data_IF_453633389829
#
_entry.id   IF_453633389829
#
_cell.length_a   1.000
_cell.length_b   1.000
_cell.length_c   1.000
_cell.angle_alpha   90.00
_cell.angle_beta   90.00
_cell.angle_gamma   90.00
#
_symmetry.space_group_name_H-M   'P 1'
#
loop_
_entity.id
_entity.type
_entity.pdbx_description
1 polymer ?
#
# COMPACT_ATOMS: atom_id res chain seq x y z
N UNK A 1 0.23 -5.01 -21.75
CA UNK A 1 -0.24 -4.11 -20.43
C UNK A 1 0.68 -4.47 -19.40
N UNK A 2 1.59 -3.26 -19.07
CA UNK A 2 2.58 -3.99 -17.84
C UNK A 2 1.77 -4.30 -16.50
N UNK A 3 1.75 -5.41 -15.80
CA UNK A 3 1.47 -5.60 -14.62
C UNK A 3 1.51 -5.18 -13.62
N UNK A 4 1.54 -3.81 -12.75
CA UNK A 4 1.88 -3.47 -11.99
C UNK A 4 1.29 -3.20 -10.44
N UNK A 5 1.23 -2.36 -9.66
CA UNK A 5 0.95 -2.52 -8.54
C UNK A 5 1.77 -1.19 -7.71
N UNK A 6 0.89 -0.62 -7.04
CA UNK A 6 1.27 0.60 -5.28
C UNK A 6 1.58 0.03 -4.39
N UNK A 7 1.99 0.07 -3.34
CA UNK A 7 1.66 -0.06 -2.19
C UNK A 7 2.18 1.60 -1.40
N UNK A 8 1.62 1.31 -0.10
CA UNK A 8 1.96 2.21 0.73
C UNK A 8 2.78 1.72 1.98
N UNK A 9 4.28 2.13 1.56
CA UNK A 9 5.23 1.52 2.44
C UNK A 9 5.58 2.20 3.72
N UNK A 10 5.56 1.42 4.73
CA UNK A 10 5.97 2.22 6.23
C UNK A 10 6.90 0.96 6.55
N UNK A 11 8.22 1.04 6.83
CA UNK A 11 8.89 -0.14 7.44
C UNK A 11 8.20 -1.09 8.07
N UNK A 12 7.76 -0.01 9.02
CA UNK A 12 7.16 -0.70 10.50
C UNK A 12 5.84 -1.84 9.86
N UNK A 13 5.25 -1.78 8.92
CA UNK A 13 4.28 -2.51 8.08
C UNK A 13 4.96 -3.96 7.82
N UNK A 14 6.27 -3.46 7.11
CA UNK A 14 6.20 -4.35 6.16
C UNK A 14 7.68 -5.41 6.65
N UNK A 15 8.31 -5.01 7.52
CA UNK A 15 9.72 -5.60 7.85
C UNK A 15 9.63 -5.97 9.12
N UNK A 16 9.91 -7.56 9.08
CA UNK A 16 9.78 -8.51 10.89
C UNK A 16 11.10 -8.64 10.87
N UNK A 17 12.17 -7.90 10.58
CA UNK A 17 13.78 -8.14 11.12
C UNK A 17 13.18 -7.71 12.41
N UNK A 18 14.07 -8.38 13.75
CA UNK A 18 14.03 -7.72 14.99
C UNK A 18 13.38 -8.33 16.55
N UNK A 19 13.67 -8.19 17.42
CA UNK A 19 12.79 -9.05 18.83
C UNK A 19 11.25 -9.04 18.77
N UNK A 20 10.84 -7.68 17.99
CA UNK A 20 9.61 -7.22 18.31
C UNK A 20 8.77 -7.88 17.01
N UNK A 21 8.08 -9.34 16.79
CA UNK A 21 7.44 -9.85 16.17
C UNK A 21 6.07 -9.68 16.85
N UNK A 22 5.46 -8.22 15.85
CA UNK A 22 4.00 -7.79 16.06
C UNK A 22 3.53 -8.56 14.81
N UNK A 23 2.07 -8.94 15.41
CA UNK A 23 1.24 -9.66 14.44
C UNK A 23 1.23 -9.30 12.90
N UNK A 24 0.76 -7.54 13.18
CA UNK A 24 1.11 -6.85 12.26
C UNK A 24 2.18 -6.52 10.90
N UNK A 25 3.28 -6.71 11.46
CA UNK A 25 4.86 -7.09 10.49
C UNK A 25 4.41 -8.42 9.73
N UNK A 26 3.94 -9.25 10.76
CA UNK A 26 3.99 -10.23 10.05
C UNK A 26 3.16 -10.81 9.24
N UNK A 27 1.85 -10.08 9.11
CA UNK A 27 1.11 -10.03 8.27
C UNK A 27 1.81 -9.02 7.01
N UNK A 28 1.73 -8.17 7.08
CA UNK A 28 2.94 -7.36 6.05
C UNK A 28 3.70 -7.65 5.62
N UNK A 29 4.73 -8.33 5.95
CA UNK A 29 5.94 -9.26 5.36
C UNK A 29 5.42 -10.08 4.68
N UNK A 30 4.06 -11.32 5.07
CA UNK A 30 3.92 -11.99 4.16
C UNK A 30 2.75 -11.56 2.87
N UNK A 31 2.37 -10.72 3.06
CA UNK A 31 1.66 -10.03 1.97
C UNK A 31 2.21 -9.79 1.10
N UNK A 32 3.28 -9.08 1.53
CA UNK A 32 4.57 -8.23 0.66
C UNK A 32 4.88 -9.42 0.06
N UNK A 33 5.47 -10.20 0.49
CA UNK A 33 5.82 -11.75 -0.23
C UNK A 33 5.06 -12.23 -1.10
N UNK A 34 3.71 -12.45 -0.80
CA UNK A 34 2.63 -13.38 -1.72
C UNK A 34 2.31 -11.94 -2.85
N UNK A 35 2.55 -10.97 -2.69
CA UNK A 35 2.15 -9.77 -3.92
C UNK A 35 3.75 -10.15 -4.89
N UNK A 36 4.83 -10.30 -4.74
CA UNK A 36 5.68 -10.15 -4.98
C UNK A 36 6.18 -11.82 -5.85
N UNK A 37 5.72 -12.46 -4.98
CA UNK A 37 5.93 -14.58 -5.40
C UNK A 37 4.72 -14.43 -6.43
N UNK A 38 3.17 -14.06 -6.12
CA UNK A 38 2.30 -14.31 -6.71
C UNK A 38 1.73 -13.86 -7.82
N UNK A 39 1.83 -12.47 -7.47
CA UNK A 39 1.12 -10.92 -7.89
C UNK A 39 1.20 -11.17 -9.46
N UNK A 40 2.45 -11.97 -9.90
CA UNK A 40 2.65 -11.62 -11.76
C UNK A 40 3.44 -10.07 -12.16
N UNK A 41 3.65 -9.32 -10.96
CA UNK A 41 4.05 -8.12 -11.43
C UNK A 41 5.28 -7.57 -11.92
N UNK A 42 5.40 -7.12 -12.54
CA UNK A 42 6.26 -6.76 -13.46
C UNK A 42 7.79 -5.81 -13.06
N UNK A 43 6.36 -4.74 -12.26
CA UNK A 43 6.50 -3.37 -11.51
C UNK A 43 5.99 -3.01 -10.45
N UNK A 44 6.76 -2.50 -9.46
CA UNK A 44 6.14 -2.22 -8.05
C UNK A 44 6.35 -0.90 -7.77
N UNK A 45 5.40 -0.11 -7.30
CA UNK A 45 5.64 1.16 -6.75
C UNK A 45 5.68 1.77 -5.31
N UNK A 46 6.20 1.83 -4.56
CA UNK A 46 6.17 2.52 -3.11
C UNK A 46 6.24 3.80 -2.66
N UNK A 47 4.71 4.32 -2.61
CA UNK A 47 4.26 5.20 -1.87
C UNK A 47 5.24 5.49 -0.85
N UNK A 48 5.62 6.45 -0.51
CA UNK A 48 6.55 6.86 0.86
C UNK A 48 5.86 7.63 1.51
N UNK A 49 5.67 7.41 3.24
CA UNK A 49 5.70 8.74 4.07
C UNK A 49 6.58 9.85 4.63
N UNK A 50 7.86 8.82 4.24
CA UNK A 50 9.46 9.39 3.90
C UNK A 50 10.28 9.35 3.28
N UNK A 51 10.43 9.79 2.52
CA UNK A 51 11.07 10.31 1.30
C UNK A 51 12.86 9.13 1.48
N UNK A 52 13.07 9.91 2.61
CA UNK A 52 14.23 9.08 2.93
C UNK A 52 14.46 7.17 3.04
N UNK A 53 13.39 7.02 3.33
CA UNK A 53 12.68 5.47 3.28
C UNK A 53 13.19 4.68 1.80
N UNK A 54 12.64 5.49 0.96
CA UNK A 54 13.31 5.12 -0.24
C UNK A 54 14.05 4.49 -0.96
N UNK A 55 15.58 4.72 -0.64
CA UNK A 55 16.84 3.50 -0.79
C UNK A 55 16.41 2.34 -0.33
N UNK A 56 15.85 2.25 1.24
CA UNK A 56 15.67 0.53 1.67
C UNK A 56 14.64 0.34 1.61
N UNK A 57 13.95 0.95 0.75
CA UNK A 57 12.23 -0.16 0.36
C UNK A 57 12.75 -0.65 -1.64
N UNK A 58 13.79 -0.12 -2.53
CA UNK A 58 14.13 -0.28 -3.04
C UNK A 58 15.05 -1.24 -3.37
N UNK A 59 16.00 -1.45 -2.12
CA UNK A 59 16.96 -2.58 -1.62
C UNK A 59 16.38 -3.66 -1.26
N UNK A 60 15.29 -3.62 -0.24
CA UNK A 60 14.70 -4.45 0.35
C UNK A 60 13.48 -5.65 -1.24
N UNK A 61 12.96 -4.45 -1.60
CA UNK A 61 12.57 -5.26 -3.31
C UNK A 61 13.33 -6.10 -4.06
N UNK A 62 14.15 -5.73 -4.71
CA UNK A 62 15.42 -6.24 -4.93
C UNK A 62 16.43 -7.22 -4.92
N UNK A 63 16.29 -7.31 -3.06
CA UNK A 63 16.74 -8.37 -2.98
C UNK A 63 15.82 -9.44 -2.77
N UNK A 64 14.19 -9.74 -2.57
CA UNK A 64 13.39 -9.93 -2.70
C UNK A 64 12.78 -10.71 -4.29
N UNK A 65 12.60 -9.78 -4.85
CA UNK A 65 12.34 -10.30 -6.18
C UNK A 65 13.41 -9.57 -7.32
N UNK A 66 14.10 -9.97 -7.77
CA UNK A 66 15.51 -8.86 -8.26
C UNK A 66 14.58 -8.33 -10.09
N UNK A 67 13.93 -9.15 -10.79
CA UNK A 67 13.23 -9.22 -11.84
C UNK A 67 12.30 -8.37 -12.16
N UNK A 68 11.69 -7.45 -10.78
CA UNK A 68 10.68 -6.57 -10.75
C UNK A 68 10.93 -5.24 -10.93
N UNK A 69 10.76 -4.40 -11.42
CA UNK A 69 10.76 -2.74 -11.39
C UNK A 69 10.63 -2.18 -10.07
N UNK A 70 11.15 -1.54 -9.49
CA UNK A 70 10.89 -0.79 -8.63
C UNK A 70 11.14 1.16 -8.77
N UNK A 71 10.01 1.52 -8.28
CA UNK A 71 10.02 2.60 -8.03
C UNK A 71 9.61 3.36 -6.98
N UNK A 72 9.75 4.32 -6.60
CA UNK A 72 9.28 4.82 -5.39
C UNK A 72 8.61 6.31 -5.66
N UNK A 73 7.41 6.46 -4.78
CA UNK A 73 6.70 7.84 -4.97
C UNK A 73 6.32 8.62 -3.72
N UNK A 74 5.56 9.66 -3.91
CA UNK A 74 5.58 10.43 -2.26
C UNK A 74 3.84 11.17 -3.00
N UNK A 75 3.28 11.61 -2.22
CA UNK A 75 2.06 12.24 -2.30
C UNK A 75 1.75 13.22 -2.95
N UNK A 76 2.76 13.91 -3.77
CA UNK A 76 3.11 15.11 -4.39
C UNK A 76 3.03 14.29 -5.88
N UNK A 77 3.24 12.93 -6.02
CA UNK A 77 3.37 12.03 -7.72
C UNK A 77 2.22 11.10 -7.31
N UNK A 78 0.77 11.52 -7.21
CA UNK A 78 -0.04 10.56 -7.55
C UNK A 78 0.04 9.75 -9.10
N UNK A 79 0.69 10.30 -10.06
CA UNK A 79 0.41 10.53 -11.56
C UNK A 79 1.37 8.62 -11.32
N UNK A 80 2.21 8.55 -10.95
CA UNK A 80 3.12 7.07 -10.59
C UNK A 80 1.86 6.23 -9.79
N UNK A 81 1.01 6.38 -8.88
CA UNK A 81 0.40 5.49 -8.16
C UNK A 81 -0.90 5.38 -9.45
N UNK A 82 -1.26 6.55 -10.00
CA UNK A 82 -2.44 6.21 -10.94
C UNK A 82 -1.26 5.26 -12.84
N UNK A 83 -0.52 5.42 -12.56
CA UNK A 83 -0.11 4.23 -13.63
C UNK A 83 -0.03 2.98 -13.15
N UNK A 84 -0.20 2.80 -11.97
CA UNK A 84 -0.09 1.41 -10.92
C UNK A 84 -1.29 1.18 -11.01
N UNK A 85 -2.19 1.74 -11.05
CA UNK A 85 -3.81 1.31 -11.30
C UNK A 85 -4.18 0.56 -9.96
N UNK A 86 -3.80 0.45 -9.06
CA UNK A 86 -3.97 -0.01 -7.46
C UNK A 86 -3.18 0.41 -6.44
N UNK A 87 -3.61 0.65 -5.27
CA UNK A 87 -2.48 1.33 -4.12
C UNK A 87 -2.91 0.23 -2.83
N UNK A 88 -2.00 -0.75 -2.72
CA UNK A 88 -2.33 -1.21 -1.44
C UNK A 88 -2.19 -0.43 -0.14
N UNK A 89 -2.42 -0.96 0.95
CA UNK A 89 -2.52 -0.24 2.01
C UNK A 89 -2.33 -1.44 3.48
N UNK A 90 -1.36 -1.40 4.10
CA UNK A 90 -1.25 -2.37 5.47
C UNK A 90 -2.21 -1.91 6.44
N UNK A 91 -3.35 -1.45 6.46
CA UNK A 91 -4.34 -1.54 7.09
C UNK A 91 -5.42 -1.28 6.43
N UNK A 92 -7.30 -1.09 7.16
CA UNK A 92 -8.36 -0.40 6.37
C UNK A 92 -8.84 0.12 6.43
N UNK A 93 -7.56 0.99 6.60
CA UNK A 93 -8.61 3.15 6.48
C UNK A 93 -8.10 3.46 5.35
N UNK A 94 -9.21 3.11 4.49
CA UNK A 94 -9.38 4.10 2.91
C UNK A 94 -9.32 5.77 3.13
N UNK A 95 -9.71 6.36 4.03
CA UNK A 95 -10.42 7.92 4.30
C UNK A 95 -9.66 8.61 3.79
N UNK A 96 -8.27 8.63 4.28
CA UNK A 96 -7.59 9.21 4.08
C UNK A 96 -6.90 9.54 2.41
N UNK A 97 -6.79 7.89 1.96
CA UNK A 97 -6.25 8.34 0.51
C UNK A 97 -7.49 8.48 -0.84
N UNK A 98 -8.68 8.24 -0.12
CA UNK A 98 -9.60 7.86 -0.89
C UNK A 98 -9.94 10.05 -1.07
N UNK A 99 -9.61 10.61 -0.56
CA UNK A 99 -9.60 12.64 0.09
C UNK A 99 -8.16 12.72 -1.09
N UNK A 100 -7.31 11.63 -0.64
CA UNK A 100 -5.76 11.99 -1.44
C UNK A 100 -6.10 12.22 -3.09
N UNK A 101 -6.72 10.76 -3.06
CA UNK A 101 -6.93 10.42 -4.61
C UNK A 101 -7.87 11.30 -5.60
N UNK A 102 -8.93 11.76 -4.69
CA UNK A 102 -10.06 13.17 -5.40
C UNK A 102 -9.54 14.62 -5.55
N UNK A 103 -8.86 14.90 -4.08
CA UNK A 103 -7.71 16.02 -4.42
C UNK A 103 -6.86 16.05 -5.42
N UNK A 104 -6.40 15.06 -6.06
CA UNK A 104 -5.07 14.43 -7.09
C UNK A 104 -5.85 14.77 -8.85
N UNK A 105 -7.71 15.06 -8.85
CA UNK A 105 -7.86 15.56 -9.59
C UNK A 105 -8.77 14.25 -10.75
N UNK A 106 -8.77 13.24 -10.57
CA UNK A 106 -9.13 12.18 -10.82
C UNK A 106 -9.43 10.74 -9.86
N UNK A 107 -10.68 11.01 -9.68
CA UNK A 107 -11.35 9.71 -8.32
C UNK A 107 -10.92 8.07 -8.62
N UNK A 108 -10.88 7.74 -10.27
CA UNK A 108 -11.00 6.66 -11.06
C UNK A 108 -10.04 6.35 -11.16
N UNK A 109 -8.50 7.08 -11.03
CA UNK A 109 -7.09 7.22 -11.25
C UNK A 109 -6.49 5.85 -10.92
N UNK A 110 -6.46 5.25 -9.56
CA UNK A 110 -6.43 3.74 -8.76
C UNK A 110 -7.17 3.43 -8.24
N UNK A 111 -7.41 1.85 -7.79
CA UNK A 111 -8.17 1.24 -7.12
C UNK A 111 -7.84 1.63 -5.79
N UNK A 112 -8.19 1.31 -4.72
CA UNK A 112 -7.61 1.49 -3.15
C UNK A 112 -7.85 0.18 -2.77
N UNK A 113 -7.05 -1.00 -1.87
CA UNK A 113 -7.10 -1.84 -1.19
C UNK A 113 -6.49 -2.15 0.07
N UNK A 114 -7.37 -2.27 1.19
CA UNK A 114 -7.06 -2.14 2.59
C UNK A 114 -6.99 -3.25 3.15
N UNK A 115 -6.15 -3.63 3.76
CA UNK A 115 -6.05 -4.69 4.47
C UNK A 115 -6.39 -5.29 5.88
N UNK A 116 -7.30 -5.89 6.34
CA UNK A 116 -7.43 -5.90 7.57
C UNK A 116 -6.56 -7.23 8.44
N UNK A 117 -5.73 -6.61 9.89
CA UNK A 117 -5.31 -7.62 10.43
C UNK A 117 -6.03 -7.50 11.77
N UNK A 118 -6.77 -6.75 12.21
CA UNK A 118 -7.47 -6.87 13.34
C UNK A 118 -8.66 -5.74 13.32
N UNK A 119 -9.72 -6.24 14.40
CA UNK A 119 -11.01 -5.33 14.57
C UNK A 119 -11.03 -4.67 15.89
N UNK A 120 -10.10 -5.26 16.56
CA UNK A 120 -10.30 -5.29 18.13
C UNK A 120 -9.89 -3.97 18.75
N UNK A 121 -9.33 -2.40 17.71
CA UNK A 121 -9.02 -1.34 18.29
C UNK A 121 -9.94 -0.44 17.99
N UNK A 122 -10.25 0.41 18.39
CA UNK A 122 -11.06 1.54 18.48
C UNK A 122 -10.85 2.18 17.08
N UNK A 123 -9.34 2.71 17.26
CA UNK A 123 -8.93 2.98 15.73
C UNK A 123 -9.23 2.52 14.42
N UNK A 124 -9.24 1.25 14.37
CA UNK A 124 -9.44 -0.03 13.35
C UNK A 124 -11.09 0.61 13.11
N UNK A 125 -11.69 0.07 14.14
CA UNK A 125 -13.73 0.64 14.16
C UNK A 125 -13.27 1.77 13.46
N UNK A 126 -12.96 2.93 13.99
CA UNK A 126 -13.44 4.43 13.89
C UNK A 126 -12.74 4.29 12.14
N UNK A 127 -11.69 3.81 11.66
CA UNK A 127 -11.24 3.78 10.13
C UNK A 127 -12.36 3.30 9.26
N UNK A 128 -12.68 1.81 9.61
CA UNK A 128 -13.67 1.45 8.48
C UNK A 128 -14.73 1.82 8.87
N UNK A 129 -15.29 2.73 10.04
CA UNK A 129 -16.98 3.60 10.14
C UNK A 129 -16.86 4.76 9.22
N UNK A 130 -15.31 5.49 9.18
CA UNK A 130 -15.07 6.57 8.27
C UNK A 130 -14.82 6.21 6.70
N UNK A 131 -14.99 5.39 6.34
CA UNK A 131 -15.07 4.79 5.00
C UNK A 131 -16.44 5.17 4.59
N UNK A 132 -17.51 4.54 4.89
CA UNK A 132 -18.79 4.87 4.66
C UNK A 132 -19.43 6.44 4.18
N UNK A 133 -18.10 7.41 4.91
CA UNK A 133 -18.50 8.62 4.20
C UNK A 133 -17.33 9.28 3.58
N UNK A 134 -16.44 8.90 3.42
CA UNK A 134 -15.19 9.16 2.56
C UNK A 134 -15.63 9.05 1.14
N UNK A 135 -15.10 9.52 0.17
CA UNK A 135 -15.42 8.96 -1.14
C UNK A 135 -14.56 8.10 -1.60
N UNK A 136 -14.62 7.28 -1.30
CA UNK A 136 -14.49 5.50 -1.43
C UNK A 136 -15.31 5.32 -2.56
N UNK A 137 -14.62 4.35 -3.41
CA UNK A 137 -15.81 3.58 -4.74
C UNK A 137 -15.73 2.28 -4.80
N UNK A 138 -17.07 2.13 -5.70
CA UNK A 138 -17.19 0.45 -5.71
C UNK A 138 -16.29 -0.26 -6.07
N UNK A 139 -14.98 0.28 -7.00
CA UNK A 139 -13.41 -0.56 -6.58
C UNK A 139 -12.45 -0.93 -6.09
N UNK A 140 -12.93 0.38 -4.87
CA UNK A 140 -12.07 -0.15 -4.07
C UNK A 140 -12.74 -1.19 -2.93
N UNK A 141 -11.59 -2.03 -2.14
CA UNK A 141 -11.57 -3.40 -1.07
C UNK A 141 -11.24 -3.15 -0.15
N UNK A 142 -11.52 -3.69 1.30
CA UNK A 142 -11.11 -4.00 2.30
C UNK A 142 -11.27 -5.80 2.35
N UNK A 143 -9.81 -6.37 2.14
CA UNK A 143 -9.65 -7.52 2.78
C UNK A 143 -8.92 -7.64 4.07
#
# INVERSE_FOLDING_TARGET
MTRSAAILYAPDGYVSKGRAMLGRRVAGDSFLNGLLRHGGLESLVGLMLNDREGPGFQEEIRARAPNIQVQTANFESPQLIAKAGSLFLPGPGLESYAYWRRRSGNQRAFSLCGVTHTTSTDRVMDALAHSLTAPVQPWDAII
#
